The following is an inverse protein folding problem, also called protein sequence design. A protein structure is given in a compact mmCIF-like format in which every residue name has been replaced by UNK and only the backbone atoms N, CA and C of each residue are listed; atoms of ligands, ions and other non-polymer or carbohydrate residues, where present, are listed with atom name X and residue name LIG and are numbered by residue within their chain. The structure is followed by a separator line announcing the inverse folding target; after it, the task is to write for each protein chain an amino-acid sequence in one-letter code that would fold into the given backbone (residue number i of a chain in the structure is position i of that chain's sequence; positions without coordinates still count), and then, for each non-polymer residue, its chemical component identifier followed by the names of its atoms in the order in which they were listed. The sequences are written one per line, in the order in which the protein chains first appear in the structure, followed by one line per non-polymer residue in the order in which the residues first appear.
data_IF_802874788837
#
_entry.id   IF_802874788837
#
_cell.length_a   1.000
_cell.length_b   1.000
_cell.length_c   1.000
_cell.angle_alpha   90.00
_cell.angle_beta   90.00
_cell.angle_gamma   90.00
#
_symmetry.space_group_name_H-M   'P 1'
#
loop_
_entity.id
_entity.type
_entity.pdbx_description
1 polymer ?
#
# COMPACT_ATOMS: atom_id res chain seq x y z
N UNK A 1 -17.55 -37.35 12.48
CA UNK A 1 -16.15 -36.77 11.84
C UNK A 1 -16.21 -36.00 10.44
N UNK A 2 -16.90 -34.51 10.25
CA UNK A 2 -17.42 -34.22 9.19
C UNK A 2 -16.46 -33.05 8.64
N UNK A 3 -15.96 -32.97 7.57
CA UNK A 3 -15.51 -31.67 6.50
C UNK A 3 -15.79 -30.20 6.95
N UNK A 4 -14.77 -29.62 7.18
CA UNK A 4 -15.11 -28.21 7.19
C UNK A 4 -15.45 -28.19 5.45
N UNK A 5 -16.22 -27.01 5.27
CA UNK A 5 -16.10 -26.14 3.62
C UNK A 5 -14.72 -25.13 3.62
N UNK A 6 -13.88 -25.70 2.51
CA UNK A 6 -12.58 -25.12 2.10
C UNK A 6 -13.46 -23.53 1.31
N UNK A 7 -13.88 -22.40 2.02
CA UNK A 7 -14.07 -21.38 1.63
C UNK A 7 -12.51 -20.52 0.93
N UNK A 8 -12.40 -20.35 0.08
CA UNK A 8 -11.55 -18.93 0.05
C UNK A 8 -11.73 -18.68 -1.97
N UNK A 9 -12.62 -18.39 -2.72
CA UNK A 9 -12.62 -17.71 -3.62
C UNK A 9 -11.27 -17.31 -4.21
N UNK A 10 -10.54 -17.50 -5.27
CA UNK A 10 -9.14 -17.11 -5.78
C UNK A 10 -9.88 -15.88 -6.68
N UNK A 11 -9.89 -14.89 -5.75
CA UNK A 11 -10.11 -13.79 -6.65
C UNK A 11 -8.39 -13.24 -7.40
N UNK A 12 -8.13 -13.39 -8.25
CA UNK A 12 -7.28 -13.52 -9.16
C UNK A 12 -7.42 -11.91 -9.53
N UNK A 13 -6.65 -11.20 -8.65
CA UNK A 13 -6.37 -10.24 -8.78
C UNK A 13 -5.25 -10.28 -10.21
N UNK A 14 -5.40 -9.59 -11.23
CA UNK A 14 -4.49 -9.36 -12.15
C UNK A 14 -4.03 -7.86 -12.11
N UNK A 15 -3.09 -7.83 -11.57
CA UNK A 15 -2.58 -6.23 -11.46
C UNK A 15 -1.49 -6.21 -11.65
N UNK A 16 -1.13 -6.97 -13.17
CA UNK A 16 0.20 -6.34 -14.29
C UNK A 16 -0.51 -5.81 -15.56
N UNK A 17 -0.78 -3.92 -15.10
CA UNK A 17 -0.41 -3.25 -15.97
C UNK A 17 0.58 -2.14 -15.08
N UNK A 18 1.34 -2.42 -15.65
CA UNK A 18 2.36 -1.19 -15.46
C UNK A 18 2.22 -0.25 -15.36
N UNK A 19 1.71 0.92 -15.17
CA UNK A 19 1.33 1.83 -14.66
C UNK A 19 2.47 3.07 -14.86
N UNK A 20 3.06 3.29 -15.54
CA UNK A 20 3.72 4.41 -15.58
C UNK A 20 3.39 5.83 -15.43
N UNK A 21 2.81 6.58 -14.42
CA UNK A 21 2.56 7.70 -14.02
C UNK A 21 3.81 8.32 -13.93
N UNK A 22 4.11 9.48 -14.86
CA UNK A 22 4.72 10.63 -14.85
C UNK A 22 4.26 12.00 -13.55
N UNK A 23 5.16 12.19 -12.91
CA UNK A 23 4.56 13.23 -11.74
C UNK A 23 5.52 14.28 -11.81
N UNK A 24 4.58 15.41 -11.48
CA UNK A 24 5.13 16.60 -10.90
C UNK A 24 5.56 16.61 -9.64
N UNK A 25 6.86 17.43 -9.27
CA UNK A 25 7.43 17.12 -7.84
C UNK A 25 6.05 17.54 -6.89
N UNK A 26 5.08 18.77 -7.17
CA UNK A 26 4.03 18.79 -6.13
C UNK A 26 3.09 17.38 -6.24
N UNK A 27 3.00 17.00 -6.94
CA UNK A 27 1.74 15.40 -7.19
C UNK A 27 2.14 14.71 -6.29
N UNK A 28 3.99 14.02 -6.26
CA UNK A 28 4.66 13.33 -5.60
C UNK A 28 4.83 13.72 -4.36
N UNK A 29 4.56 15.10 -3.62
CA UNK A 29 4.80 15.43 -2.29
C UNK A 29 2.86 15.34 -1.82
N UNK A 30 2.14 15.52 -2.69
CA UNK A 30 0.96 15.10 -1.97
C UNK A 30 0.32 13.72 -1.92
N UNK A 31 0.82 12.44 -2.87
CA UNK A 31 0.78 11.27 -2.47
C UNK A 31 1.53 10.75 -1.34
N UNK A 32 2.87 11.31 -1.43
CA UNK A 32 3.78 10.87 -0.40
C UNK A 32 3.00 11.29 0.92
N UNK A 33 2.44 12.34 1.44
CA UNK A 33 1.60 12.97 2.69
C UNK A 33 0.10 12.03 2.71
N UNK A 34 -0.33 11.42 1.51
CA UNK A 34 -1.56 10.52 1.60
C UNK A 34 -0.67 8.96 2.14
N UNK A 35 0.35 8.85 1.54
CA UNK A 35 0.62 7.30 1.91
C UNK A 35 0.85 7.45 3.60
N UNK A 36 1.92 8.81 4.37
CA UNK A 36 2.31 9.18 5.45
C UNK A 36 0.70 8.67 6.13
N UNK A 37 -0.39 9.76 6.11
CA UNK A 37 -1.53 9.26 6.05
C UNK A 37 -2.33 8.24 6.41
N UNK A 38 -2.25 6.94 5.04
CA UNK A 38 -2.51 5.86 5.48
C UNK A 38 -1.88 4.86 6.70
N UNK A 39 -0.45 5.41 6.20
CA UNK A 39 0.74 4.42 7.33
C UNK A 39 0.24 4.87 8.90
N UNK A 40 -0.42 5.72 9.04
CA UNK A 40 -0.53 6.78 10.61
C UNK A 40 -1.82 6.29 10.68
N UNK A 41 -2.91 5.99 9.92
CA UNK A 41 -4.10 5.17 10.03
C UNK A 41 -3.71 3.64 10.63
N UNK A 42 -3.30 2.35 9.70
CA UNK A 42 -2.70 1.36 10.37
C UNK A 42 -1.85 1.13 11.36
N UNK A 43 -1.30 2.45 11.54
CA UNK A 43 -1.15 2.09 13.35
C UNK A 43 -1.74 2.27 14.17
N UNK A 44 -2.99 3.61 13.94
CA UNK A 44 -3.73 4.03 15.29
C UNK A 44 -4.76 2.62 15.20
N UNK A 45 -4.87 1.54 14.58
CA UNK A 45 -5.60 0.71 14.66
C UNK A 45 -6.32 0.14 15.92
N UNK A 46 -7.11 0.07 16.58
CA UNK A 46 -7.68 -0.13 18.40
C UNK A 46 -7.95 -1.60 18.37
N UNK A 47 -7.87 -2.57 17.57
CA UNK A 47 -8.24 -3.55 17.64
C UNK A 47 -7.53 -4.36 17.79
N UNK A 48 -8.06 -5.20 18.85
CA UNK A 48 -7.24 -6.26 19.43
C UNK A 48 -6.86 -7.47 18.60
N UNK A 49 -5.43 -7.72 18.34
CA UNK A 49 -4.92 -7.78 17.22
C UNK A 49 -4.30 -9.59 17.58
N UNK A 50 -5.39 -10.41 16.66
CA UNK A 50 -4.59 -11.83 16.67
C UNK A 50 -3.73 -11.90 15.98
N UNK A 51 -2.72 -13.23 15.83
CA UNK A 51 -1.58 -12.88 15.06
C UNK A 51 -1.68 -13.11 13.46
N UNK A 52 -2.41 -13.14 13.17
CA UNK A 52 -2.91 -13.31 11.60
C UNK A 52 -3.24 -11.86 11.73
N UNK A 53 -3.73 -10.89 12.06
CA UNK A 53 -4.12 -9.35 12.04
C UNK A 53 -2.67 -8.75 12.18
N UNK A 54 -1.60 -9.09 13.45
CA UNK A 54 -0.66 -8.69 12.95
C UNK A 54 0.29 -8.78 12.02
N UNK A 55 0.34 -9.86 11.34
CA UNK A 55 0.92 -10.60 10.42
C UNK A 55 0.79 -9.40 8.82
N UNK A 56 -0.93 -9.39 9.14
CA UNK A 56 -1.82 -8.52 7.69
C UNK A 56 -1.06 -6.99 8.31
N UNK A 57 -0.77 -6.60 8.84
CA UNK A 57 -0.51 -4.91 9.36
C UNK A 57 0.42 -5.35 9.20
N UNK A 58 1.74 -5.90 8.86
CA UNK A 58 3.07 -5.92 8.72
C UNK A 58 3.29 -5.63 7.64
N UNK A 59 2.87 -6.47 6.85
CA UNK A 59 3.04 -6.67 5.33
C UNK A 59 1.98 -5.23 4.60
N UNK A 60 1.21 -4.68 5.26
CA UNK A 60 0.51 -3.57 4.60
C UNK A 60 1.56 -2.35 4.97
N UNK A 61 2.19 -2.52 6.15
CA UNK A 61 3.19 -1.16 6.66
C UNK A 61 4.39 -1.28 5.58
N UNK A 62 4.99 -2.65 5.22
CA UNK A 62 6.31 -2.70 4.21
C UNK A 62 5.72 -2.73 2.60
N UNK A 63 4.14 -2.96 2.41
CA UNK A 63 4.02 -2.11 1.16
C UNK A 63 3.62 -0.40 0.54
N UNK A 64 3.58 -0.16 1.77
CA UNK A 64 3.21 1.24 2.11
C UNK A 64 4.69 1.50 2.33
N UNK A 65 5.88 1.36 3.01
CA UNK A 65 7.02 1.89 2.89
C UNK A 65 7.88 1.26 1.41
N UNK A 66 7.78 0.25 0.74
CA UNK A 66 8.35 0.08 -0.70
C UNK A 66 7.47 1.18 -1.66
N UNK A 67 6.37 1.59 -1.51
CA UNK A 67 5.72 2.58 -2.39
C UNK A 67 6.59 3.81 -2.03
N UNK A 68 6.40 4.31 -1.15
CA UNK A 68 6.71 5.47 -0.93
C UNK A 68 8.23 5.58 -0.87
N UNK A 69 9.43 4.60 -1.16
CA UNK A 69 10.79 4.84 -1.51
C UNK A 69 10.53 4.64 -2.87
N UNK A 70 10.01 4.24 -3.88
CA UNK A 70 9.77 4.23 -5.01
C UNK A 70 9.38 5.23 -5.87
N UNK A 71 8.52 6.19 -4.69
CA UNK A 71 8.00 7.78 -5.26
C UNK A 71 8.80 8.39 -4.66
N UNK A 72 9.51 8.35 -3.92
CA UNK A 72 10.69 9.71 -3.43
C UNK A 72 11.67 9.56 -4.24
N UNK A 73 11.86 8.01 -5.04
CA UNK A 73 13.29 7.91 -5.97
C UNK A 73 13.01 8.08 -7.50
N UNK A 74 11.83 8.76 -7.42
CA UNK A 74 10.82 9.06 -8.85
C UNK A 74 11.58 10.45 -9.18
N UNK A 75 12.19 10.54 -10.70
CA UNK A 75 12.36 12.01 -11.04
C UNK A 75 11.49 12.79 -11.25
N UNK A 76 11.44 13.84 -10.88
CA UNK A 76 10.18 14.70 -11.02
C UNK A 76 10.17 15.75 -12.22
N UNK A 77 9.08 15.19 -12.91
CA UNK A 77 9.13 16.31 -14.12
C UNK A 77 9.42 17.75 -13.45
N UNK A 78 10.34 17.99 -13.77
CA UNK A 78 10.83 19.81 -13.77
C UNK A 78 9.55 20.32 -14.96
N UNK A 79 8.41 20.95 -14.65
CA UNK A 79 7.73 21.28 -15.27
C UNK A 79 8.33 22.99 -14.74
N UNK A 80 8.98 23.27 -15.78
CA UNK A 80 9.65 24.73 -15.94
C UNK A 80 8.24 26.07 -16.23
N UNK A 81 7.59 26.62 -15.06
CA UNK A 81 7.26 27.87 -15.09
C UNK A 81 7.67 28.96 -15.31
#
# INVERSE_FOLDING_TARGET
MFPAPVCSVQDSFKMDSLLQVELTSHERDVLLRGLRYVRSAIMLETRDPCSEDTRRRLSQLDEIQNLSQRLENSDPLAVHS
#
